data_IF_311463773441
#
_entry.id   IF_311463773441
#
_cell.length_a   1.000
_cell.length_b   1.000
_cell.length_c   1.000
_cell.angle_alpha   90.00
_cell.angle_beta   90.00
_cell.angle_gamma   90.00
#
_symmetry.space_group_name_H-M   'P 1'
#
loop_
_entity.id
_entity.type
_entity.pdbx_description
1 polymer ?
#
# COMPACT_ATOMS: atom_id res chain seq x y z
N UNK A 1 1.88 -24.32 11.73
CA UNK A 1 1.88 -23.18 9.73
C UNK A 1 2.20 -23.86 8.66
N UNK A 2 2.81 -25.02 8.39
CA UNK A 2 3.37 -25.25 7.30
C UNK A 2 2.30 -26.58 6.84
N UNK A 3 2.23 -27.35 8.00
CA UNK A 3 0.94 -28.36 7.80
C UNK A 3 -0.06 -27.89 7.32
N UNK A 4 -0.72 -26.58 7.73
CA UNK A 4 -1.75 -26.07 7.45
C UNK A 4 -2.19 -25.47 5.63
N UNK A 5 -0.65 -24.94 5.17
CA UNK A 5 -0.60 -24.83 4.00
C UNK A 5 -0.01 -26.22 3.30
N UNK A 6 0.23 -27.45 3.32
CA UNK A 6 0.15 -28.84 2.85
C UNK A 6 -0.99 -28.83 2.64
N UNK A 7 -1.91 -28.87 3.49
CA UNK A 7 -3.18 -29.50 3.09
C UNK A 7 -4.41 -28.59 2.49
N UNK A 8 -4.15 -27.47 2.38
CA UNK A 8 -4.34 -26.15 1.60
C UNK A 8 -4.26 -26.35 0.16
N UNK A 9 -2.78 -26.63 0.08
CA UNK A 9 -2.33 -27.01 -1.75
C UNK A 9 -2.79 -28.42 -1.83
N UNK A 10 -2.82 -29.45 -1.26
CA UNK A 10 -3.77 -30.74 -1.61
C UNK A 10 -4.76 -30.21 -1.80
N UNK A 11 -5.97 -29.42 -1.27
CA UNK A 11 -6.89 -29.23 -1.87
C UNK A 11 -7.18 -28.29 -3.03
N UNK A 12 -6.25 -27.47 -3.38
CA UNK A 12 -6.10 -26.62 -4.13
C UNK A 12 -5.73 -27.42 -5.96
N UNK A 13 -5.11 -28.01 -5.32
CA UNK A 13 -4.66 -28.73 -6.64
C UNK A 13 -5.47 -29.64 -7.43
N UNK A 14 -6.64 -29.94 -6.57
CA UNK A 14 -7.62 -30.48 -7.11
C UNK A 14 -9.00 -29.54 -7.94
N UNK A 15 -8.40 -28.44 -7.97
CA UNK A 15 -9.17 -27.39 -8.87
C UNK A 15 -8.93 -27.00 -9.99
N UNK A 16 -9.99 -27.39 -10.57
CA UNK A 16 -9.84 -27.03 -12.42
C UNK A 16 -9.77 -25.91 -13.21
N UNK A 17 -10.05 -24.57 -12.15
CA UNK A 17 -9.69 -23.49 -12.63
C UNK A 17 -8.97 -22.37 -12.10
N UNK A 18 -7.59 -22.93 -12.15
CA UNK A 18 -6.69 -22.54 -11.30
C UNK A 18 -6.34 -20.91 -11.83
N UNK A 19 -6.59 -20.46 -12.74
CA UNK A 19 -6.68 -19.05 -13.24
C UNK A 19 -7.62 -18.31 -12.56
N UNK A 20 -9.05 -18.61 -12.64
CA UNK A 20 -9.15 -18.06 -11.85
C UNK A 20 -9.18 -17.87 -10.13
N UNK A 21 -8.81 -18.39 -9.68
CA UNK A 21 -8.22 -18.70 -8.07
C UNK A 21 -6.89 -17.83 -8.39
N UNK A 22 -6.09 -18.05 -9.19
CA UNK A 22 -4.70 -16.97 -9.02
C UNK A 22 -5.15 -15.12 -9.28
N UNK A 23 -6.08 -15.27 -9.86
CA UNK A 23 -6.70 -14.21 -10.31
C UNK A 23 -7.21 -13.57 -8.97
N UNK A 24 -8.06 -14.11 -8.27
CA UNK A 24 -8.74 -13.76 -6.68
C UNK A 24 -7.57 -13.92 -5.91
N UNK A 25 -6.93 -14.44 -5.87
CA UNK A 25 -5.35 -14.73 -4.83
C UNK A 25 -4.82 -13.79 -4.74
N UNK A 26 -4.20 -12.96 -5.96
CA UNK A 26 -3.87 -11.85 -6.53
C UNK A 26 -4.54 -10.75 -5.69
N UNK A 27 -5.84 -10.66 -6.20
CA UNK A 27 -6.83 -9.40 -5.41
C UNK A 27 -6.28 -9.37 -4.33
N UNK A 28 -6.72 -10.46 -3.46
CA UNK A 28 -6.37 -10.47 -1.59
C UNK A 28 -4.85 -10.52 -1.16
N UNK A 29 -4.03 -11.10 -1.78
CA UNK A 29 -2.45 -10.70 -1.58
C UNK A 29 -2.77 -9.18 -1.98
N UNK A 30 -3.13 -8.51 -2.32
CA UNK A 30 -2.83 -7.10 -2.79
C UNK A 30 -3.39 -6.53 -1.21
N UNK A 31 -4.63 -6.90 -1.08
CA UNK A 31 -5.09 -6.09 0.07
C UNK A 31 -4.52 -6.23 1.30
N UNK A 32 -3.74 -7.89 1.50
CA UNK A 32 -3.48 -7.80 3.03
C UNK A 32 -1.89 -7.21 2.51
N UNK A 33 -1.39 -6.65 1.68
CA UNK A 33 -0.20 -6.58 1.48
C UNK A 33 -0.26 -5.21 1.78
N UNK A 34 -1.42 -4.51 1.72
CA UNK A 34 -1.62 -2.37 2.40
C UNK A 34 -1.95 -2.92 3.45
N UNK A 35 -2.85 -3.87 4.06
CA UNK A 35 -3.38 -3.73 5.68
C UNK A 35 -1.60 -4.35 6.50
N UNK A 36 -0.63 -4.30 6.09
CA UNK A 36 0.51 -4.78 7.13
C UNK A 36 0.69 -6.35 6.98
N UNK A 37 -0.03 -7.24 6.16
CA UNK A 37 0.66 -8.48 6.53
C UNK A 37 2.47 -8.97 6.74
N UNK A 38 2.31 -9.90 6.70
CA UNK A 38 3.44 -10.76 7.37
C UNK A 38 4.44 -10.91 6.33
N UNK A 39 4.97 -10.26 5.97
CA UNK A 39 5.72 -10.54 4.27
C UNK A 39 6.42 -11.79 4.01
N UNK A 40 6.71 -12.44 5.19
CA UNK A 40 7.87 -13.56 5.22
C UNK A 40 6.95 -14.93 5.10
N UNK A 41 5.57 -14.50 5.71
CA UNK A 41 4.69 -15.53 5.52
C UNK A 41 3.73 -15.87 4.05
N UNK A 42 4.09 -14.91 3.65
CA UNK A 42 3.40 -14.84 2.04
C UNK A 42 4.69 -15.01 1.27
N UNK A 43 5.90 -14.60 1.55
CA UNK A 43 6.96 -14.94 0.35
C UNK A 43 6.76 -16.81 1.00
N UNK A 44 6.58 -17.65 2.27
CA UNK A 44 6.63 -18.92 1.97
C UNK A 44 5.41 -19.40 1.39
N UNK A 45 4.13 -18.78 1.66
CA UNK A 45 3.06 -18.94 0.28
C UNK A 45 3.26 -19.23 -0.93
N UNK A 46 3.55 -18.32 -1.71
CA UNK A 46 4.32 -18.24 -2.83
C UNK A 46 5.26 -18.48 -3.19
N UNK A 47 6.41 -19.17 -1.89
CA UNK A 47 7.42 -20.19 -2.35
C UNK A 47 7.04 -21.80 -3.30
N UNK A 48 5.77 -22.05 -2.35
CA UNK A 48 5.30 -23.48 -2.39
C UNK A 48 4.12 -23.42 -3.80
N UNK A 49 3.31 -21.75 -3.70
CA UNK A 49 2.37 -22.04 -4.98
C UNK A 49 3.46 -22.35 -6.33
N UNK A 50 4.46 -21.77 -6.20
CA UNK A 50 5.60 -21.80 -7.55
C UNK A 50 5.88 -23.42 -8.01
N UNK A 51 6.49 -23.90 -6.75
CA UNK A 51 6.43 -25.27 -7.47
C UNK A 51 5.23 -26.24 -7.80
N UNK A 52 4.14 -25.85 -7.92
CA UNK A 52 3.08 -26.87 -8.16
C UNK A 52 2.08 -26.16 -9.23
N UNK A 53 2.28 -24.77 -9.56
CA UNK A 53 1.43 -24.62 -10.76
C UNK A 53 2.16 -23.60 -11.82
N UNK A 54 3.16 -23.58 -11.97
CA UNK A 54 4.07 -22.57 -12.93
C UNK A 54 3.83 -21.06 -12.68
N UNK A 55 4.92 -20.07 -13.57
CA UNK A 55 5.54 -19.14 -13.54
C UNK A 55 4.92 -18.11 -13.70
N UNK A 56 3.61 -17.71 -14.49
CA UNK A 56 3.03 -16.67 -15.30
C UNK A 56 2.30 -15.45 -13.69
N UNK A 57 1.69 -16.06 -13.59
CA UNK A 57 0.62 -14.88 -12.53
C UNK A 57 1.51 -15.05 -11.17
N UNK A 58 2.32 -16.00 -11.07
CA UNK A 58 3.47 -15.79 -9.48
C UNK A 58 4.06 -14.67 -9.74
N UNK A 59 4.71 -14.42 -10.86
CA UNK A 59 5.57 -13.00 -11.31
C UNK A 59 5.08 -12.01 -10.65
N UNK A 60 3.73 -11.83 -11.06
CA UNK A 60 2.83 -10.27 -10.38
C UNK A 60 2.81 -10.85 -9.37
N UNK A 61 2.71 -11.28 -8.47
CA UNK A 61 2.17 -11.73 -6.82
C UNK A 61 3.59 -11.17 -6.13
N UNK A 62 4.86 -12.16 -6.93
CA UNK A 62 6.40 -12.15 -6.49
C UNK A 62 6.71 -10.36 -6.72
N UNK A 63 6.06 -9.76 -7.85
CA UNK A 63 6.91 -8.49 -7.52
C UNK A 63 6.20 -7.57 -6.78
N UNK A 64 4.56 -7.87 -6.36
CA UNK A 64 3.89 -6.70 -5.52
C UNK A 64 4.74 -7.29 -4.05
N UNK A 65 5.10 -8.69 -3.81
CA UNK A 65 6.07 -8.67 -2.75
C UNK A 65 6.96 -7.37 -2.65
N UNK A 66 8.39 -7.53 -3.49
CA UNK A 66 9.20 -6.89 -3.85
C UNK A 66 8.86 -5.43 -3.70
N UNK A 67 7.51 -5.22 -4.27
CA UNK A 67 7.21 -3.19 -4.11
C UNK A 67 7.22 -2.77 -2.53
N UNK A 68 6.70 -3.35 -1.70
CA UNK A 68 6.22 -3.45 -0.41
C UNK A 68 7.90 -3.35 0.10
N UNK A 69 8.57 -4.02 0.08
CA UNK A 69 9.93 -4.16 0.81
C UNK A 69 10.76 -3.14 0.08
N UNK A 70 11.13 -3.02 -1.23
CA UNK A 70 11.65 -1.90 -1.77
C UNK A 70 10.91 -0.17 -1.85
N UNK A 71 9.95 -0.37 -1.25
CA UNK A 71 9.31 0.81 -0.73
C UNK A 71 9.60 1.15 0.70
N UNK A 72 9.66 0.29 1.42
CA UNK A 72 9.71 0.52 2.75
C UNK A 72 11.47 1.31 3.00
N UNK A 73 12.34 0.84 1.95
CA UNK A 73 13.77 1.14 1.96
C UNK A 73 14.10 2.47 1.14
N UNK A 74 13.27 2.51 0.53
CA UNK A 74 12.71 4.08 -0.56
C UNK A 74 12.21 5.26 0.92
N UNK A 75 11.83 5.10 1.64
CA UNK A 75 10.94 5.46 2.25
C UNK A 75 11.86 5.69 3.60
N UNK A 76 12.95 4.95 3.99
CA UNK A 76 13.64 5.25 5.04
C UNK A 76 15.23 5.96 4.81
N UNK A 77 14.94 6.10 3.16
CA UNK A 77 16.21 6.85 3.15
C UNK A 77 15.59 8.41 2.73
N UNK A 78 14.51 8.40 2.13
CA UNK A 78 13.67 10.01 1.80
C UNK A 78 13.39 10.05 3.15
N UNK A 79 12.96 9.58 4.37
CA UNK A 79 13.44 10.04 5.93
C UNK A 79 14.59 10.49 6.57
N UNK A 80 15.54 9.88 5.95
CA UNK A 80 16.90 10.32 6.25
C UNK A 80 17.27 11.74 5.79
N UNK A 81 16.69 11.69 4.15
CA UNK A 81 17.09 12.85 3.40
C UNK A 81 16.71 14.18 3.60
N UNK A 82 15.68 13.57 4.32
CA UNK A 82 14.14 14.77 3.73
C UNK A 82 14.32 15.76 4.95
N UNK A 83 15.05 15.92 6.19
CA UNK A 83 15.11 16.51 7.75
C UNK A 83 13.40 16.38 7.99
N UNK A 84 12.33 15.35 8.24
CA UNK A 84 11.16 15.21 8.19
C UNK A 84 10.94 15.97 9.44
N UNK A 85 10.16 16.94 9.66
CA UNK A 85 9.18 17.52 10.70
C UNK A 85 8.79 16.40 11.79
N UNK A 86 9.43 16.48 12.94
CA UNK A 86 9.13 15.74 13.95
C UNK A 86 7.84 14.95 14.31
N UNK A 87 6.65 15.84 14.00
CA UNK A 87 5.36 16.06 13.76
C UNK A 87 4.57 15.13 13.30
N UNK A 88 4.93 14.61 12.01
CA UNK A 88 3.98 13.59 11.39
C UNK A 88 4.84 12.64 10.75
N UNK A 89 4.83 11.30 11.16
CA UNK A 89 4.30 10.26 10.61
C UNK A 89 4.17 10.25 9.27
N UNK A 90 4.86 9.94 8.01
CA UNK A 90 4.21 9.81 6.06
C UNK A 90 5.04 8.59 6.30
N UNK A 91 3.70 7.61 5.98
CA UNK A 91 4.02 6.33 5.22
C UNK A 91 3.51 6.68 3.64
N UNK A 92 4.91 5.78 2.48
CA UNK A 92 4.43 5.65 0.84
C UNK A 92 4.78 4.41 0.88
N UNK A 93 3.75 3.73 0.01
CA UNK A 93 3.53 2.65 -0.82
C UNK A 93 3.57 2.73 -2.43
N UNK A 94 5.11 2.35 -2.79
CA UNK A 94 5.44 2.68 -4.41
C UNK A 94 5.16 1.26 -4.94
N UNK A 95 4.23 1.23 -5.73
CA UNK A 95 3.49 0.34 -6.32
C UNK A 95 3.39 0.08 -7.89
N UNK A 96 3.91 -0.71 -8.50
CA UNK A 96 4.45 -0.90 -10.33
C UNK A 96 2.84 -1.07 -10.16
N UNK A 97 2.47 0.06 -11.38
CA UNK A 97 1.01 -0.84 -11.88
C UNK A 97 0.30 -2.21 -13.08
N UNK A 98 1.50 -2.15 -13.45
CA UNK A 98 1.98 -3.35 -14.13
C UNK A 98 1.51 -5.02 -13.31
N UNK A 99 1.94 -4.80 -12.01
CA UNK A 99 1.84 -5.72 -11.07
C UNK A 99 0.66 -6.33 -10.09
N UNK A 100 0.07 -5.01 -9.66
CA UNK A 100 -1.25 -4.72 -9.23
C UNK A 100 -2.64 -4.79 -9.46
N UNK A 101 -3.10 -5.13 -9.10
CA UNK A 101 -4.75 -5.40 -9.38
C UNK A 101 -5.53 -3.63 -10.08
N UNK A 102 -5.81 -3.73 -11.38
CA UNK A 102 -6.41 -2.31 -11.60
C UNK A 102 -7.22 -1.69 -10.87
N UNK A 103 -8.37 -2.35 -10.18
CA UNK A 103 -9.37 -1.60 -9.34
C UNK A 103 -8.16 -0.97 -8.29
N UNK A 104 -7.28 -1.07 -8.25
CA UNK A 104 -6.13 -0.03 -7.13
C UNK A 104 -5.98 1.47 -7.77
N UNK A 105 -6.14 1.13 -9.02
CA UNK A 105 -5.93 2.59 -9.66
C UNK A 105 -6.59 3.51 -10.33
N UNK A 106 -7.80 2.86 -10.25
CA UNK A 106 -9.29 3.56 -10.76
C UNK A 106 -9.30 4.70 -10.23
N UNK A 107 -9.24 5.61 -11.38
CA UNK A 107 -9.49 7.18 -10.60
C UNK A 107 -10.71 7.23 -10.69
N UNK A 108 -10.95 7.49 -9.62
CA UNK A 108 -12.39 8.14 -9.50
C UNK A 108 -12.59 9.69 -9.56
N UNK A 109 -13.48 9.78 -10.76
CA UNK A 109 -12.77 11.30 -11.65
C UNK A 109 -13.70 12.54 -10.64
N UNK A 110 -14.54 12.21 -9.51
CA UNK A 110 -14.92 13.16 -8.63
C UNK A 110 -13.69 13.75 -7.36
N UNK A 111 -12.66 12.94 -7.31
CA UNK A 111 -11.98 13.07 -6.01
C UNK A 111 -10.92 14.19 -6.82
N UNK A 112 -11.40 15.52 -6.41
CA UNK A 112 -10.56 16.68 -6.27
C UNK A 112 -10.72 16.55 -4.72
N UNK A 113 -9.97 15.69 -4.06
CA UNK A 113 -9.74 15.55 -2.39
C UNK A 113 -9.30 16.71 -2.25
N UNK A 114 -9.37 17.82 -1.29
CA UNK A 114 -8.80 18.57 -0.55
C UNK A 114 -7.85 18.40 0.19
N UNK A 115 -6.42 18.36 -0.23
CA UNK A 115 -5.08 17.71 0.66
C UNK A 115 -4.85 18.99 1.19
N UNK A 116 -4.89 18.68 2.65
CA UNK A 116 -4.16 19.74 3.52
C UNK A 116 -2.97 20.18 2.95
N UNK A 117 -2.44 21.65 3.27
CA UNK A 117 -1.24 21.84 2.53
C UNK A 117 -0.07 21.53 3.14
N UNK A 118 -0.23 20.15 4.22
CA UNK A 118 1.16 20.11 4.77
C UNK A 118 0.84 18.85 4.06
N UNK A 119 0.16 17.42 4.36
CA UNK A 119 0.09 16.86 3.26
C UNK A 119 0.54 16.77 1.54
N UNK A 120 -0.23 18.03 1.08
CA UNK A 120 0.53 18.18 -0.41
C UNK A 120 1.49 18.38 -0.28
N UNK A 121 2.52 19.22 0.65
CA UNK A 121 3.85 19.39 0.49
C UNK A 121 4.59 18.69 0.70
N UNK A 122 4.47 17.32 1.71
CA UNK A 122 5.24 16.14 1.63
C UNK A 122 5.17 15.12 0.28
N UNK A 123 3.96 14.85 0.11
CA UNK A 123 3.54 14.45 -1.71
C UNK A 123 4.37 15.24 -2.60
N UNK A 124 4.46 16.45 -2.55
CA UNK A 124 5.53 17.28 -3.90
C UNK A 124 6.73 16.88 -3.76
N UNK A 125 7.36 16.90 -2.62
CA UNK A 125 8.65 16.60 -2.19
C UNK A 125 9.24 14.87 -2.37
N UNK A 126 7.72 14.43 -1.94
CA UNK A 126 8.79 12.78 -2.47
C UNK A 126 8.17 12.56 -3.80
N UNK A 127 7.32 13.04 -4.57
CA UNK A 127 7.51 13.17 -5.70
C UNK A 127 8.65 13.86 -6.58
N UNK A 128 8.78 14.78 -5.81
CA UNK A 128 10.38 15.16 -6.71
C UNK A 128 11.62 14.46 -6.10
N UNK A 129 12.05 13.81 -5.07
CA UNK A 129 12.72 12.55 -4.47
C UNK A 129 12.71 11.49 -5.38
N UNK A 130 11.82 11.06 -5.05
CA UNK A 130 11.30 9.76 -6.27
C UNK A 130 11.82 9.93 -7.71
N UNK A 131 11.46 11.04 -8.32
CA UNK A 131 11.49 11.27 -9.83
C UNK A 131 13.19 11.47 -10.11
N UNK A 132 13.93 12.51 -8.68
CA UNK A 132 15.47 12.38 -9.18
C UNK A 132 16.10 11.47 -9.34
N UNK A 133 15.37 10.04 -8.03
CA UNK A 133 16.22 8.94 -7.96
C UNK A 133 15.93 8.03 -9.17
N UNK A 134 14.72 8.01 -10.11
CA UNK A 134 13.88 7.17 -10.97
C UNK A 134 13.85 7.91 -12.34
N UNK A 135 14.38 8.11 -12.97
CA UNK A 135 14.42 8.88 -14.48
C UNK A 135 13.49 8.23 -15.37
N UNK A 136 13.02 8.50 -15.82
CA UNK A 136 11.74 8.21 -17.06
C UNK A 136 10.68 7.55 -16.23
N UNK A 137 10.44 7.46 -15.10
CA UNK A 137 9.65 6.72 -13.98
C UNK A 137 8.78 7.86 -14.30
N UNK A 138 6.75 7.83 -13.98
CA UNK A 138 6.01 8.83 -13.27
C UNK A 138 5.29 8.13 -12.07
N UNK A 139 5.09 9.63 -11.17
CA UNK A 139 4.58 9.30 -10.17
C UNK A 139 3.33 9.40 -9.79
N UNK A 140 2.18 8.49 -9.71
CA UNK A 140 0.62 9.14 -9.17
C UNK A 140 0.32 8.73 -8.16
N UNK A 141 -0.27 9.76 -6.83
CA UNK A 141 -0.49 9.19 -5.61
C UNK A 141 -2.11 8.90 -6.13
N UNK A 142 -2.72 7.53 -5.00
CA UNK A 142 -3.66 7.03 -5.01
C UNK A 142 -4.30 7.08 -4.08
N UNK A 143 -5.23 8.07 -3.27
CA UNK A 143 -5.63 8.57 -2.21
C UNK A 143 -6.73 7.87 -1.70
N UNK A 144 -7.77 7.01 -1.99
CA UNK A 144 -8.37 6.28 -1.70
C UNK A 144 -8.07 5.08 -1.38
N UNK A 145 -6.93 4.20 -0.80
CA UNK A 145 -6.02 3.41 0.03
C UNK A 145 -5.29 4.25 1.04
N UNK A 146 -5.42 5.18 1.36
CA UNK A 146 -4.89 5.93 2.31
C UNK A 146 -5.28 6.10 3.31
N UNK A 147 -4.84 5.89 4.54
CA UNK A 147 -5.02 5.54 6.19
C UNK A 147 -4.45 6.82 7.03
N UNK A 148 -4.93 7.17 8.16
CA UNK A 148 -4.33 8.34 8.76
C UNK A 148 -4.76 8.25 10.25
N UNK A 149 -3.57 8.42 10.98
CA UNK A 149 -4.31 8.33 12.56
C UNK A 149 -4.40 10.14 12.86
N UNK A 150 -5.14 10.11 13.36
CA UNK A 150 -5.48 11.86 13.87
C UNK A 150 -5.41 12.15 15.21
N UNK A 151 -5.19 12.79 15.99
CA UNK A 151 -4.98 12.83 17.90
C UNK A 151 -5.96 14.78 17.64
N UNK A 152 -6.89 14.11 18.61
CA UNK A 152 -7.57 15.91 18.89
C UNK A 152 -6.48 16.50 19.79
N UNK A 153 -6.90 17.75 19.82
CA UNK A 153 -6.28 18.71 20.27
C UNK A 153 -7.75 19.81 21.08
N UNK A 154 -7.31 20.24 22.05
CA UNK A 154 -7.87 21.44 22.89
C UNK A 154 -9.34 20.20 23.68
N UNK A 155 -9.09 19.09 23.70
CA UNK A 155 -10.19 18.71 24.26
C UNK A 155 -9.75 18.10 26.04
N UNK A 156 -10.37 17.86 27.36
CA UNK A 156 -9.93 17.66 28.31
C UNK A 156 -9.07 16.19 28.42
N UNK A 157 -9.26 15.35 27.19
CA UNK A 157 -8.69 14.37 26.66
C UNK A 157 -8.61 13.97 25.35
N UNK A 158 -7.13 13.35 25.39
CA UNK A 158 -6.63 13.23 23.76
C UNK A 158 -7.54 12.15 23.01
N UNK A 159 -8.15 12.19 22.29
CA UNK A 159 -8.28 11.18 21.39
C UNK A 159 -7.60 10.64 20.08
N UNK A 160 -7.31 9.25 19.88
CA UNK A 160 -6.81 8.88 18.53
C UNK A 160 -7.91 8.03 17.45
N UNK A 161 -8.01 8.83 16.37
CA UNK A 161 -8.92 8.18 15.48
C UNK A 161 -7.94 7.67 14.55
N UNK A 162 -8.60 6.59 13.76
CA UNK A 162 -8.07 6.05 12.79
C UNK A 162 -8.91 6.32 11.39
N UNK A 163 -8.56 6.85 10.74
CA UNK A 163 -9.43 7.74 9.63
C UNK A 163 -8.61 7.21 7.95
N UNK A 164 -9.82 7.45 6.74
CA UNK A 164 -9.08 7.37 5.66
C UNK A 164 -8.49 8.55 5.06
N UNK A 165 -7.84 8.76 4.28
CA UNK A 165 -7.07 9.76 3.90
C UNK A 165 -8.30 11.17 3.38
N UNK A 166 -9.42 11.06 3.02
CA UNK A 166 -10.62 11.70 2.74
C UNK A 166 -11.45 12.25 4.04
N UNK A 167 -11.52 11.45 5.22
CA UNK A 167 -11.80 11.44 6.47
C UNK A 167 -10.76 12.93 7.16
N UNK A 168 -9.59 12.53 7.15
CA UNK A 168 -8.68 13.16 7.28
C UNK A 168 -8.26 14.24 7.43
N UNK A 169 -8.75 14.67 5.49
CA UNK A 169 -8.97 15.39 4.80
C UNK A 169 -9.95 16.75 5.59
N UNK A 170 -11.27 16.02 5.64
CA UNK A 170 -12.28 16.54 5.77
C UNK A 170 -12.39 17.37 7.45
N UNK A 171 -12.13 16.38 8.13
CA UNK A 171 -11.51 16.83 9.51
C UNK A 171 -10.36 17.87 10.08
N UNK A 172 -9.72 18.16 8.81
CA UNK A 172 -8.45 19.01 9.21
C UNK A 172 -8.93 20.48 8.46
N UNK A 173 -10.09 20.50 7.48
CA UNK A 173 -10.86 21.65 7.80
C UNK A 173 -11.95 22.21 8.80
N UNK A 174 -12.01 22.13 9.57
CA UNK A 174 -12.82 22.15 10.79
C UNK A 174 -11.33 22.86 11.93
N UNK A 175 -10.00 22.63 11.73
CA UNK A 175 -9.12 23.90 12.14
C UNK A 175 -8.80 24.93 12.18
N UNK A 176 -9.49 25.24 10.77
CA UNK A 176 -9.37 27.17 10.03
C UNK A 176 -10.86 27.49 10.56
N UNK A 177 -11.69 27.07 11.59
CA UNK A 177 -12.97 27.86 11.72
C UNK A 177 -12.98 27.79 13.04
N UNK A 178 -11.50 28.58 13.58
CA UNK A 178 -11.55 29.04 14.71
C UNK A 178 -11.39 30.58 15.28
#
# INVERSE_FOLDING_TARGET
>A
FDQKIDTFFKLINKIYDKDIFLAESRNLLARRLLEKANIDTEKKFLGKMGTDWGLGDQSKMKNMLDDITTSDDLLGDWKTASQNPKNLDFGIKVLRTSCWPDRLFQKDKQNKVFADPIVSDYRRKFQQYYISKNQGKNLEFVINFGTAEIKTVGLPKAYFMMTTSIQMSLLLLFNDQS
#
